data_IF_209087914557
#
_entry.id   IF_209087914557
#
_cell.length_a   1.000
_cell.length_b   1.000
_cell.length_c   1.000
_cell.angle_alpha   90.00
_cell.angle_beta   90.00
_cell.angle_gamma   90.00
#
_symmetry.space_group_name_H-M   'P 1'
#
loop_
_entity.id
_entity.type
_entity.pdbx_description
1 polymer ?
#
# COMPACT_ATOMS: atom_id res chain seq x y z
N UNK A 1 -1.48 1.82 -22.94
CA UNK A 1 -0.84 2.85 -21.87
C UNK A 1 -2.01 4.22 -21.11
N UNK A 2 -2.67 4.86 -22.24
CA UNK A 2 -3.51 5.73 -21.61
C UNK A 2 -4.65 5.31 -20.50
N UNK A 3 -5.79 3.80 -21.62
CA UNK A 3 -6.54 3.06 -20.54
C UNK A 3 -6.11 2.45 -19.19
N UNK A 4 -4.90 2.00 -19.34
CA UNK A 4 -4.61 1.55 -18.06
C UNK A 4 -4.10 2.57 -17.13
N UNK A 5 -2.96 3.29 -17.56
CA UNK A 5 -3.62 4.68 -16.49
C UNK A 5 -4.54 5.14 -15.98
N UNK A 6 -5.67 5.12 -16.72
CA UNK A 6 -6.68 5.65 -16.50
C UNK A 6 -7.55 4.63 -15.43
N UNK A 7 -7.69 3.34 -15.83
CA UNK A 7 -8.51 1.96 -14.91
C UNK A 7 -7.60 1.86 -13.54
N UNK A 8 -6.11 2.33 -13.63
CA UNK A 8 -5.59 1.84 -12.00
C UNK A 8 -5.86 3.04 -11.46
N UNK A 9 -5.34 4.53 -12.18
CA UNK A 9 -6.18 5.68 -11.15
C UNK A 9 -7.52 5.65 -10.58
N UNK A 10 -8.34 4.98 -11.49
CA UNK A 10 -9.59 4.82 -10.84
C UNK A 10 -9.58 3.81 -9.84
N UNK A 11 -8.82 2.79 -9.67
CA UNK A 11 -8.80 1.47 -8.71
C UNK A 11 -7.93 2.63 -7.54
N UNK A 12 -7.65 3.46 -7.24
CA UNK A 12 -7.13 3.53 -5.84
C UNK A 12 -8.33 4.98 -5.97
N UNK A 13 -8.31 5.33 -6.41
CA UNK A 13 -9.83 6.17 -6.19
C UNK A 13 -10.46 5.68 -5.44
N UNK A 14 -11.31 4.45 -6.07
CA UNK A 14 -11.74 3.53 -5.50
C UNK A 14 -11.47 2.79 -3.64
N UNK A 15 -10.28 2.47 -3.82
CA UNK A 15 -9.34 2.31 -2.53
C UNK A 15 -9.05 3.42 -1.57
N UNK A 16 -9.29 4.61 -2.08
CA UNK A 16 -9.59 5.28 -1.24
C UNK A 16 -10.21 5.88 -0.42
N UNK A 17 -11.74 6.15 -1.17
CA UNK A 17 -12.54 5.94 -0.95
C UNK A 17 -13.54 5.20 -0.08
N UNK A 18 -12.95 3.86 0.00
CA UNK A 18 -13.43 3.13 1.22
C UNK A 18 -13.41 2.97 2.36
N UNK A 19 -11.89 3.48 2.52
CA UNK A 19 -11.76 4.12 4.25
C UNK A 19 -12.43 5.55 4.34
N UNK A 20 -13.30 5.80 3.34
CA UNK A 20 -13.83 7.32 3.68
C UNK A 20 -14.65 7.34 3.94
N UNK A 21 -15.76 6.71 2.64
CA UNK A 21 -16.98 6.80 2.54
C UNK A 21 -18.08 5.28 2.73
N UNK A 22 -17.14 4.25 2.06
CA UNK A 22 -17.80 2.90 1.95
C UNK A 22 -17.65 2.28 3.23
N UNK A 23 -17.32 2.98 4.20
CA UNK A 23 -17.38 1.81 5.93
C UNK A 23 -16.23 1.38 6.06
N UNK A 24 -14.98 1.30 4.91
CA UNK A 24 -13.42 0.72 5.46
C UNK A 24 -13.66 -0.91 5.34
N UNK A 25 -14.04 -1.71 4.40
CA UNK A 25 -13.97 -2.42 3.96
C UNK A 25 -12.59 -3.34 3.49
N UNK A 26 -11.56 -2.84 3.90
CA UNK A 26 -10.56 -2.63 3.51
C UNK A 26 -9.84 -3.14 2.41
N UNK A 27 -10.63 -2.58 1.23
CA UNK A 27 -10.02 -2.87 0.21
C UNK A 27 -8.62 -1.31 -0.30
N UNK A 28 -8.36 -0.83 0.82
CA UNK A 28 -6.76 0.08 0.74
C UNK A 28 -6.41 -0.82 1.31
N UNK A 29 -6.13 -2.02 1.44
CA UNK A 29 -5.13 -3.07 1.76
C UNK A 29 -4.01 -3.30 0.65
N UNK A 30 -2.77 -3.37 0.66
CA UNK A 30 -1.73 -3.72 -0.61
C UNK A 30 -2.08 -4.71 -0.91
N UNK A 31 -2.45 -5.94 -0.11
CA UNK A 31 -2.65 -7.57 -0.32
C UNK A 31 -4.10 -7.20 -1.36
N UNK A 32 -4.43 -6.62 -1.08
CA UNK A 32 -6.20 -6.52 -2.18
C UNK A 32 -5.79 -5.69 -3.36
N UNK A 33 -5.33 -4.23 -2.81
CA UNK A 33 -5.39 -3.64 -4.18
C UNK A 33 -3.47 -3.89 -5.13
N UNK A 34 -3.23 -4.76 -4.50
CA UNK A 34 -1.92 -5.43 -6.24
C UNK A 34 -3.02 -6.62 -6.29
N UNK A 35 -3.51 -7.38 -5.62
CA UNK A 35 -4.18 -8.13 -6.16
C UNK A 35 -5.28 -7.71 -7.36
N UNK A 36 -6.11 -6.68 -7.30
CA UNK A 36 -6.79 -5.86 -8.39
C UNK A 36 -6.27 -5.36 -9.42
N UNK A 37 -4.95 -4.92 -9.11
CA UNK A 37 -4.02 -4.23 -9.93
C UNK A 37 -3.33 -5.64 -10.83
N UNK A 38 -2.70 -6.60 -10.62
CA UNK A 38 -2.43 -7.84 -11.06
C UNK A 38 -3.63 -8.52 -11.84
N UNK A 39 -4.60 -8.52 -11.32
CA UNK A 39 -6.01 -9.13 -12.53
C UNK A 39 -6.09 -8.09 -13.31
N UNK A 40 -6.24 -6.68 -13.49
CA UNK A 40 -6.41 -6.17 -14.23
C UNK A 40 -4.94 -5.73 -15.26
N UNK A 41 -4.21 -6.21 -14.90
CA UNK A 41 -2.81 -6.39 -16.11
C UNK A 41 -2.73 -7.50 -16.26
N UNK A 42 -3.59 -8.41 -16.05
CA UNK A 42 -3.16 -9.83 -16.73
C UNK A 42 -2.11 -10.90 -15.94
N UNK A 43 -1.06 -10.67 -15.01
CA UNK A 43 -0.22 -11.02 -13.87
C UNK A 43 -0.92 -10.95 -12.59
N UNK A 44 -1.80 -12.24 -12.28
CA UNK A 44 -2.23 -12.35 -11.10
C UNK A 44 -1.40 -12.39 -9.73
N UNK A 45 -0.54 -13.13 -10.09
CA UNK A 45 0.39 -13.99 -9.53
C UNK A 45 1.48 -12.82 -8.45
N UNK A 46 2.25 -12.09 -9.89
CA UNK A 46 2.88 -10.84 -9.61
C UNK A 46 2.05 -9.98 -8.49
N UNK A 47 1.02 -9.74 -9.00
CA UNK A 47 0.21 -8.37 -7.78
C UNK A 47 0.30 -9.55 -6.61
N UNK A 48 -0.44 -10.91 -6.38
CA UNK A 48 -0.77 -11.28 -5.49
C UNK A 48 0.59 -11.35 -4.51
N UNK A 49 2.11 -11.90 -4.69
CA UNK A 49 3.19 -11.87 -4.80
C UNK A 49 3.61 -10.53 -4.02
N UNK A 50 3.61 -9.47 -4.75
CA UNK A 50 4.19 -8.44 -3.90
C UNK A 50 2.87 -7.42 -2.93
N UNK A 51 2.18 -7.95 -3.51
CA UNK A 51 0.31 -7.58 -2.36
C UNK A 51 1.01 -8.13 -1.23
N UNK A 52 1.37 -9.42 -0.80
CA UNK A 52 1.77 -10.01 0.40
C UNK A 52 3.15 -9.57 1.23
N UNK A 53 3.68 -9.28 0.11
CA UNK A 53 5.03 -8.47 0.89
C UNK A 53 4.93 -7.39 1.10
N UNK A 54 3.87 -6.32 0.47
CA UNK A 54 3.94 -4.85 1.01
C UNK A 54 2.88 -4.84 1.78
N UNK A 55 2.22 -5.73 2.58
CA UNK A 55 1.01 -5.62 3.36
C UNK A 55 2.09 -6.59 4.88
N UNK A 56 3.11 -7.25 4.57
CA UNK A 56 4.04 -7.41 5.59
C UNK A 56 4.58 -6.47 6.52
N UNK A 57 4.96 -5.54 4.97
CA UNK A 57 5.53 -4.38 5.54
C UNK A 57 4.76 -3.34 6.17
N UNK A 58 3.72 -3.02 5.86
CA UNK A 58 2.56 -2.75 6.30
C UNK A 58 1.84 -3.15 7.67
N UNK A 59 2.06 -3.90 8.63
CA UNK A 59 1.29 -4.48 9.01
C UNK A 59 1.75 -3.70 10.43
N UNK A 60 3.09 -3.06 10.94
CA UNK A 60 3.15 -2.02 11.75
C UNK A 60 2.91 -0.40 11.86
N UNK A 61 2.34 -0.49 10.62
CA UNK A 61 2.09 0.93 10.44
C UNK A 61 0.42 1.02 10.71
N UNK A 62 0.54 2.11 11.64
CA UNK A 62 -0.82 2.22 11.91
C UNK A 62 -0.71 4.01 12.35
N UNK A 63 -2.39 4.18 12.11
CA UNK A 63 -2.26 5.81 12.00
C UNK A 63 -2.49 5.79 13.86
N UNK A 64 -1.74 6.57 14.34
CA UNK A 64 -2.13 7.06 15.56
C UNK A 64 -2.52 8.73 15.63
N UNK A 65 -3.41 8.95 16.50
CA UNK A 65 -3.92 10.60 16.52
C UNK A 65 -3.29 11.05 15.04
N UNK A 66 -2.78 12.58 15.27
CA UNK A 66 -2.36 13.38 14.22
C UNK A 66 -1.02 12.76 13.13
N UNK A 67 -0.53 11.77 13.42
CA UNK A 67 0.46 10.98 12.29
C UNK A 67 0.13 10.62 11.19
N UNK A 68 0.67 10.90 9.96
CA UNK A 68 0.60 10.33 9.03
C UNK A 68 1.30 9.51 8.76
N UNK A 69 1.18 8.20 8.36
CA UNK A 69 2.21 7.21 8.09
C UNK A 69 2.31 7.31 6.92
N UNK A 70 3.48 6.61 5.93
CA UNK A 70 3.67 6.51 4.88
C UNK A 70 2.30 5.52 4.21
N UNK A 71 2.60 6.04 2.99
CA UNK A 71 0.77 6.05 2.05
C UNK A 71 1.76 4.39 1.39
N UNK A 72 1.17 3.47 2.33
CA UNK A 72 1.59 1.73 1.43
C UNK A 72 0.22 1.41 0.23
N UNK A 73 -0.94 2.45 0.23
CA UNK A 73 -1.56 1.85 -0.42
C UNK A 73 -1.10 2.07 -2.13
N UNK A 74 -0.92 3.91 -2.07
CA UNK A 74 -0.90 4.07 -3.14
C UNK A 74 0.76 3.88 -3.58
N UNK A 75 1.62 3.21 -2.92
CA UNK A 75 2.86 2.79 -2.83
C UNK A 75 2.85 1.34 -3.83
N UNK A 76 1.80 0.50 -3.43
CA UNK A 76 1.18 -0.85 -3.76
C UNK A 76 0.83 -0.75 -5.08
N UNK A 77 -0.16 0.18 -5.59
CA UNK A 77 -0.92 0.00 -6.89
C UNK A 77 0.75 0.53 -7.83
N UNK A 78 1.39 1.51 -7.36
CA UNK A 78 2.35 1.85 -8.54
C UNK A 78 3.53 1.25 -8.36
N UNK A 79 3.50 0.08 -7.31
CA UNK A 79 4.65 -1.05 -7.39
C UNK A 79 4.07 -1.82 -8.32
N UNK A 80 2.78 -2.51 -7.86
CA UNK A 80 2.86 -3.36 -8.79
C UNK A 80 2.40 -3.26 -9.93
N UNK A 81 1.74 -2.54 -10.56
CA UNK A 81 1.73 -1.63 -11.73
C UNK A 81 3.31 -1.46 -12.45
N UNK A 82 4.16 -0.75 -11.48
CA UNK A 82 5.40 -1.12 -12.27
C UNK A 82 6.30 -2.13 -12.39
N UNK A 83 5.93 -3.35 -11.61
CA UNK A 83 6.73 -4.87 -11.80
C UNK A 83 6.10 -5.56 -13.12
N UNK A 84 4.49 -5.60 -13.32
CA UNK A 84 4.20 -5.81 -14.07
C UNK A 84 4.05 -5.53 -15.53
N UNK A 85 4.35 -4.04 -15.84
CA UNK A 85 4.45 -3.38 -16.94
C UNK A 85 6.12 -3.46 -17.48
N UNK A 86 6.76 -3.26 -16.63
CA UNK A 86 8.40 -3.34 -17.15
C UNK A 86 8.98 -4.87 -17.16
N UNK A 87 7.65 -5.62 -16.48
CA UNK A 87 8.80 -7.03 -16.11
C UNK A 87 10.02 -6.98 -14.61
N UNK A 88 9.96 -6.10 -14.64
CA UNK A 88 11.10 -6.10 -12.85
C UNK A 88 10.60 -7.16 -12.34
N UNK A 89 11.68 -7.17 -11.78
CA UNK A 89 11.66 -8.17 -10.45
C UNK A 89 11.19 -7.88 -9.20
N UNK A 90 10.18 -8.62 -8.68
CA UNK A 90 9.30 -8.08 -7.15
C UNK A 90 10.23 -7.64 -6.49
N UNK A 91 11.44 -7.67 -6.28
CA UNK A 91 12.30 -7.38 -4.89
C UNK A 91 13.06 -5.68 -5.59
N UNK A 92 12.88 -5.39 -6.93
CA UNK A 92 12.85 -4.09 -7.40
C UNK A 92 12.01 -3.41 -7.09
N UNK A 93 10.47 -3.64 -7.25
CA UNK A 93 9.08 -3.05 -7.19
C UNK A 93 9.20 -2.74 -5.52
N UNK A 94 9.47 -3.80 -4.72
CA UNK A 94 9.48 -3.86 -3.36
C UNK A 94 10.50 -2.65 -2.60
N UNK A 95 11.82 -2.29 -3.47
CA UNK A 95 12.41 -1.12 -3.28
C UNK A 95 12.06 0.26 -3.73
N UNK A 96 11.18 0.23 -4.32
CA UNK A 96 10.23 1.60 -4.62
C UNK A 96 9.44 1.79 -3.93
N UNK A 97 9.23 0.87 -2.83
CA UNK A 97 7.69 0.94 -2.17
C UNK A 97 7.70 1.91 -1.00
N UNK A 98 9.03 1.92 -0.35
CA UNK A 98 9.08 2.98 0.84
C UNK A 98 9.38 4.50 0.11
N UNK A 99 10.19 5.08 -0.56
CA UNK A 99 10.05 6.25 -1.25
C UNK A 99 8.68 6.48 -1.68
N UNK A 100 8.16 6.27 -2.78
CA UNK A 100 6.55 5.78 -3.12
C UNK A 100 5.35 6.13 -2.11
N UNK A 101 5.96 5.03 -0.94
CA UNK A 101 5.08 5.42 0.16
C UNK A 101 4.91 6.75 0.72
N UNK A 102 6.45 7.21 1.09
CA UNK A 102 7.09 8.55 1.90
C UNK A 102 6.15 9.84 1.04
N UNK A 103 6.26 9.40 -0.32
CA UNK A 103 5.74 10.74 -1.40
C UNK A 103 4.19 10.93 -1.32
N UNK A 104 3.38 9.67 -1.08
CA UNK A 104 2.41 9.46 -1.24
C UNK A 104 1.88 10.20 0.53
N UNK A 105 2.84 10.38 1.56
CA UNK A 105 2.28 10.67 2.90
C UNK A 105 2.29 12.09 2.87
N UNK A 106 3.16 12.88 2.14
CA UNK A 106 3.98 14.06 2.26
C UNK A 106 2.31 14.58 1.50
N UNK A 107 1.93 13.90 0.67
CA UNK A 107 0.57 14.63 -0.19
C UNK A 107 -0.79 14.21 0.29
N UNK A 108 -0.79 13.28 1.11
CA UNK A 108 -1.71 12.80 2.31
C UNK A 108 -2.00 14.52 3.37
N UNK A 109 -0.83 14.95 3.63
CA UNK A 109 -0.32 16.24 4.94
C UNK A 109 -1.01 17.02 4.19
N UNK A 110 -0.43 17.54 2.74
CA UNK A 110 -0.65 18.75 1.83
C UNK A 110 -2.28 18.65 2.01
N UNK A 111 -3.18 17.50 1.41
CA UNK A 111 -4.18 17.33 1.40
C UNK A 111 -5.02 17.55 2.95
N UNK A 112 -4.83 17.19 3.58
CA UNK A 112 -5.11 17.57 5.11
C UNK A 112 -5.34 18.74 5.44
N UNK A 113 -3.88 19.98 4.83
CA UNK A 113 -4.04 21.13 5.33
C UNK A 113 -4.65 21.97 4.26
N UNK A 114 -5.09 21.18 3.40
CA UNK A 114 -6.32 21.86 2.18
C UNK A 114 -8.08 21.49 3.10
N UNK A 115 -7.93 20.21 3.16
CA UNK A 115 -9.31 19.95 3.70
C UNK A 115 -9.42 20.57 5.33
N UNK A 116 -8.62 21.29 5.86
CA UNK A 116 -8.81 22.17 7.31
C UNK A 116 -9.58 23.38 6.82
N UNK A 117 -9.12 23.81 5.88
CA UNK A 117 -9.47 25.02 5.06
C UNK A 117 -11.18 24.88 5.29
N UNK A 118 -11.37 23.82 4.07
CA UNK A 118 -12.95 23.58 4.01
C UNK A 118 -13.61 23.06 5.35
N UNK A 119 -12.83 22.69 6.29
CA UNK A 119 -13.98 22.78 7.34
C UNK A 119 -14.03 23.84 8.09
N UNK A 120 -13.23 25.05 8.32
CA UNK A 120 -13.62 26.63 8.54
C UNK A 120 -14.56 26.56 7.46
N UNK A 121 -14.70 26.64 6.13
CA UNK A 121 -15.62 27.56 5.60
C UNK A 121 -16.93 26.69 6.26
N UNK A 122 -17.00 25.22 5.98
CA UNK A 122 -18.32 24.61 6.44
C UNK A 122 -18.74 25.44 7.80
N UNK A 123 -17.97 25.44 8.92
CA UNK A 123 -17.97 26.24 10.17
C UNK A 123 -19.04 27.31 9.97
N UNK A 124 -18.28 28.51 9.23
CA UNK A 124 -18.49 29.58 8.96
C UNK A 124 -20.54 29.62 8.40
N UNK A 125 -20.53 28.73 6.85
CA UNK A 125 -21.86 28.20 6.68
C UNK A 125 -22.98 27.79 7.73
N UNK A 126 -22.84 26.59 8.67
CA UNK A 126 -23.65 26.26 9.41
C UNK A 126 -23.56 27.87 10.85
N UNK A 127 -23.02 28.81 11.03
CA UNK A 127 -23.60 29.68 11.98
C UNK A 127 -24.00 30.57 10.75
N UNK A 128 -23.96 30.63 9.68
CA UNK A 128 -25.06 31.33 9.29
C UNK A 128 -26.68 30.29 8.59
N UNK A 129 -26.27 29.22 9.14
CA UNK A 129 -27.81 28.54 8.87
C UNK A 129 -27.75 28.01 7.66
N UNK A 130 -27.08 28.03 6.79
CA UNK A 130 -26.42 27.03 5.13
C UNK A 130 -26.40 26.07 5.02
N UNK A 131 -26.75 25.10 6.05
CA UNK A 131 -26.55 23.55 6.02
C UNK A 131 -26.19 22.60 4.55
N UNK A 132 -26.68 23.01 3.78
CA UNK A 132 -26.63 22.84 2.11
C UNK A 132 -25.23 22.58 1.93
N UNK A 133 -25.03 24.01 2.39
CA UNK A 133 -23.37 24.17 2.08
C UNK A 133 -22.32 24.07 2.55
N UNK A 134 -22.44 23.46 3.94
CA UNK A 134 -21.72 22.72 5.11
C UNK A 134 -21.51 21.22 4.66
N UNK A 135 -22.78 20.96 4.13
CA UNK A 135 -23.17 19.35 3.61
C UNK A 135 -22.00 18.73 2.72
N UNK A 136 -22.03 19.89 1.64
CA UNK A 136 -21.11 19.93 0.00
C UNK A 136 -20.03 19.89 -0.01
N UNK A 137 -19.40 20.76 1.27
CA UNK A 137 -18.10 21.06 1.72
C UNK A 137 -17.34 19.83 2.26
N UNK A 138 -18.20 19.00 3.05
CA UNK A 138 -17.36 17.76 3.50
C UNK A 138 -17.72 16.51 2.67
N UNK A 139 -19.05 16.38 1.87
CA UNK A 139 -19.47 15.38 1.33
C UNK A 139 -18.52 15.63 0.06
N UNK A 140 -19.00 15.96 -0.93
CA UNK A 140 -18.66 16.88 -2.25
C UNK A 140 -17.15 16.99 -2.72
N UNK A 141 -16.57 18.10 -1.72
CA UNK A 141 -15.55 18.55 -2.10
C UNK A 141 -14.23 17.74 -1.63
N UNK A 142 -14.57 16.80 -0.34
CA UNK A 142 -14.16 16.30 0.23
C UNK A 142 -13.56 14.80 -0.21
N UNK A 143 -14.45 14.21 -0.87
CA UNK A 143 -14.26 12.88 -2.00
C UNK A 143 -13.94 13.43 -2.91
N UNK A 144 -14.14 14.75 -3.89
CA UNK A 144 -13.35 15.02 -5.51
C UNK A 144 -11.74 15.68 -5.17
N UNK A 145 -11.51 15.89 -3.93
CA UNK A 145 -10.71 16.42 -3.46
C UNK A 145 -9.28 14.75 -3.27
N UNK A 146 -10.39 14.20 -2.37
CA UNK A 146 -9.21 12.93 -2.15
C UNK A 146 -9.20 11.78 -3.28
N UNK A 147 -10.31 11.73 -4.10
CA UNK A 147 -10.26 11.13 -5.41
C UNK A 147 -9.17 11.84 -6.38
N UNK A 148 -9.02 13.09 -6.44
CA UNK A 148 -7.96 14.17 -7.47
C UNK A 148 -6.59 13.66 -7.09
N UNK A 149 -6.53 13.60 -5.28
CA UNK A 149 -4.77 13.29 -4.90
C UNK A 149 -4.36 11.49 -5.12
N UNK A 150 -5.36 10.71 -5.16
CA UNK A 150 -5.19 9.46 -5.59
C UNK A 150 -4.85 9.40 -7.23
N UNK A 151 -5.62 9.85 -7.99
CA UNK A 151 -5.70 9.80 -8.80
C UNK A 151 -5.19 10.06 -9.84
N UNK A 152 -4.48 11.43 -9.39
CA UNK A 152 -3.10 12.47 -10.29
C UNK A 152 -2.14 11.63 -10.76
N UNK A 153 -1.41 11.21 -8.68
CA UNK A 153 -0.09 10.47 -9.23
C UNK A 153 -0.01 9.37 -9.60
N UNK A 154 -0.61 8.15 -9.56
CA UNK A 154 -1.06 6.91 -9.92
C UNK A 154 -1.16 7.33 -11.65
N UNK A 155 -2.08 8.37 -11.97
CA UNK A 155 -2.10 8.12 -13.55
C UNK A 155 -0.92 8.48 -14.11
N UNK A 156 -0.47 9.63 -13.07
CA UNK A 156 0.84 9.86 -13.97
C UNK A 156 1.82 9.10 -13.85
N UNK A 157 2.42 8.54 -12.84
CA UNK A 157 2.96 7.48 -12.50
C UNK A 157 2.91 6.19 -13.34
N UNK A 158 1.58 5.64 -13.72
CA UNK A 158 1.47 4.58 -14.91
C UNK A 158 1.61 5.53 -16.11
N UNK A 159 1.21 6.27 -16.47
CA UNK A 159 1.35 6.80 -17.74
C UNK A 159 2.72 7.29 -18.62
N UNK A 160 3.44 8.01 -17.21
CA UNK A 160 4.83 8.70 -18.21
C UNK A 160 6.06 7.99 -17.10
N UNK A 161 5.38 6.89 -16.04
CA UNK A 161 6.82 6.61 -14.88
C UNK A 161 6.84 5.30 -15.68
N UNK A 162 6.55 4.86 -17.13
CA UNK A 162 7.13 3.47 -17.35
C UNK A 162 8.09 3.56 -17.92
N UNK A 163 8.48 4.45 -19.02
CA UNK A 163 9.72 4.88 -19.70
C UNK A 163 11.07 5.91 -18.84
N UNK A 164 10.11 6.28 -18.14
CA UNK A 164 10.53 7.34 -16.81
C UNK A 164 11.72 6.40 -15.97
N UNK A 165 10.88 5.03 -15.25
CA UNK A 165 11.46 4.12 -14.31
C UNK A 165 12.74 3.44 -15.35
N UNK A 166 11.93 3.24 -16.49
CA UNK A 166 12.93 2.22 -17.33
C UNK A 166 14.42 2.83 -17.41
N UNK A 167 14.53 3.87 -17.73
CA UNK A 167 15.84 4.83 -17.40
C UNK A 167 16.54 4.91 -16.43
N UNK A 168 15.70 5.34 -15.20
CA UNK A 168 16.09 5.54 -13.89
C UNK A 168 16.66 4.25 -13.82
N UNK A 169 16.10 2.77 -14.07
CA UNK A 169 16.40 1.64 -13.29
C UNK A 169 17.70 0.57 -14.35
N UNK A 170 17.96 1.50 -15.85
CA UNK A 170 18.84 1.00 -16.61
C UNK A 170 20.07 2.13 -16.04
N UNK A 171 19.89 3.10 -15.28
CA UNK A 171 21.13 3.82 -14.97
C UNK A 171 21.41 3.58 -13.15
N UNK A 172 20.70 2.59 -12.34
CA UNK A 172 20.83 1.68 -11.28
C UNK A 172 21.68 1.26 -11.44
N UNK A 173 23.45 1.22 -10.86
CA UNK A 173 24.42 0.09 -10.70
C UNK A 173 24.03 -1.15 -9.64
N UNK A 174 24.75 -1.90 -10.47
CA UNK A 174 24.19 -3.17 -9.88
C UNK A 174 24.31 -3.62 -8.55
N UNK A 175 25.11 -3.02 -7.72
CA UNK A 175 25.53 -2.70 -6.39
C UNK A 175 24.83 -2.32 -5.65
N UNK A 176 23.94 -1.52 -6.11
CA UNK A 176 22.69 -0.26 -5.34
C UNK A 176 21.72 -1.53 -5.71
N UNK A 177 21.50 -1.93 -6.72
CA UNK A 177 19.98 -2.84 -7.14
C UNK A 177 20.00 -3.82 -6.29
N UNK A 178 21.45 -4.40 -5.57
CA UNK A 178 21.37 -5.59 -4.63
C UNK A 178 21.67 -5.00 -3.32
N UNK A 179 21.76 -3.98 -3.22
CA UNK A 179 21.54 -3.88 -1.80
C UNK A 179 20.58 -2.94 -1.39
N UNK A 180 19.44 -2.54 -2.39
CA UNK A 180 18.24 -2.64 -2.23
C UNK A 180 17.32 -3.61 -2.42
N UNK A 181 17.78 -5.16 -2.97
CA UNK A 181 16.79 -5.79 -3.24
C UNK A 181 16.99 -6.86 -1.41
N UNK A 182 18.74 -6.43 -0.66
CA UNK A 182 19.04 -7.29 -0.15
C UNK A 182 17.91 -6.33 1.79
N UNK A 183 17.98 -5.04 1.08
CA UNK A 183 16.96 -3.94 2.18
C UNK A 183 15.69 -4.75 1.90
N UNK A 184 15.31 -4.75 1.01
CA UNK A 184 13.80 -5.48 0.89
C UNK A 184 13.27 -6.24 1.70
N UNK A 185 14.19 -7.36 1.54
CA UNK A 185 13.80 -8.33 2.72
C UNK A 185 14.21 -8.11 3.98
N UNK A 186 14.28 -6.93 4.36
CA UNK A 186 14.69 -6.81 6.04
C UNK A 186 13.11 -5.58 6.31
N UNK A 187 12.74 -5.24 5.31
CA UNK A 187 11.62 -4.26 5.58
C UNK A 187 10.31 -5.14 5.70
N UNK A 188 10.28 -6.36 5.49
CA UNK A 188 9.02 -7.71 6.26
C UNK A 188 9.40 -7.86 7.38
N UNK A 189 10.42 -8.08 7.59
CA UNK A 189 10.99 -8.38 9.04
C UNK A 189 10.93 -7.13 10.12
N UNK A 190 11.14 -5.92 9.97
CA UNK A 190 10.94 -4.72 10.17
C UNK A 190 9.15 -4.52 10.69
N UNK A 191 8.15 -4.68 9.62
CA UNK A 191 7.11 -4.42 9.88
C UNK A 191 6.35 -5.44 10.81
N UNK A 192 7.09 -6.64 10.52
CA UNK A 192 6.29 -7.70 12.19
C UNK A 192 6.87 -7.44 13.00
N UNK A 193 8.34 -6.97 13.13
CA UNK A 193 9.24 -6.20 14.57
C UNK A 193 8.27 -4.76 14.73
N UNK A 194 8.03 -4.04 14.24
CA UNK A 194 6.92 -3.07 14.50
C UNK A 194 5.69 -3.44 14.64
N UNK A 195 4.64 -4.22 14.23
CA UNK A 195 3.62 -4.90 15.06
C UNK A 195 4.15 -5.08 16.36
N UNK A 196 5.07 -6.18 16.55
CA UNK A 196 5.32 -6.76 17.95
C UNK A 196 5.44 -5.90 18.54
N UNK A 197 5.86 -4.40 18.59
CA UNK A 197 6.79 -3.46 19.52
C UNK A 197 5.08 -2.49 19.87
N UNK A 198 4.08 -2.61 19.11
CA UNK A 198 2.82 -1.98 19.73
C UNK A 198 1.81 -2.86 20.15
N UNK A 199 2.11 -4.91 20.25
CA UNK A 199 1.10 -5.29 20.86
C UNK A 199 2.03 -5.88 22.21
N UNK A 200 3.04 -5.94 22.30
CA UNK A 200 3.59 -6.66 23.30
C UNK A 200 4.09 -5.87 24.30
N UNK A 201 3.20 -6.39 25.33
CA UNK A 201 3.85 -5.61 26.47
C UNK A 201 4.01 -6.65 27.58
N UNK A 202 4.64 -6.56 28.98
CA UNK A 202 5.40 -6.96 29.96
C UNK A 202 4.69 -8.14 30.11
N UNK A 203 3.16 -8.21 30.12
CA UNK A 203 1.91 -9.36 30.93
C UNK A 203 1.91 -10.48 29.56
N UNK A 204 2.03 -10.01 28.34
CA UNK A 204 2.09 -10.52 26.74
C UNK A 204 2.96 -11.31 26.52
N UNK A 205 4.35 -10.59 26.91
CA UNK A 205 5.44 -11.32 26.50
C UNK A 205 5.69 -13.08 26.99
N UNK A 206 4.96 -13.44 27.74
CA UNK A 206 5.49 -14.94 28.42
C UNK A 206 4.32 -15.46 27.06
N UNK A 207 3.10 -15.06 26.89
CA UNK A 207 2.22 -15.94 26.23
C UNK A 207 2.72 -15.91 24.58
N UNK A 208 3.84 -14.77 23.92
CA UNK A 208 4.61 -14.68 23.21
C UNK A 208 5.40 -15.61 22.70
N UNK A 209 6.35 -15.46 23.75
CA UNK A 209 7.27 -16.61 24.03
C UNK A 209 6.88 -18.11 23.71
N UNK A 210 5.68 -18.29 24.58
CA UNK A 210 4.80 -20.08 24.40
C UNK A 210 4.76 -20.14 23.01
N UNK A 211 3.81 -19.23 22.42
CA UNK A 211 3.30 -19.30 21.09
C UNK A 211 4.37 -19.31 20.14
N UNK A 212 5.79 -19.01 20.14
CA UNK A 212 6.88 -18.38 19.30
C UNK A 212 7.18 -19.82 19.18
N UNK A 213 7.75 -20.95 20.35
CA UNK A 213 7.96 -22.01 20.74
C UNK A 213 7.20 -23.29 20.33
N UNK A 214 5.79 -23.02 20.25
CA UNK A 214 5.12 -24.06 20.15
C UNK A 214 5.04 -23.58 18.59
N UNK A 215 4.96 -22.50 17.78
CA UNK A 215 4.83 -22.56 16.33
C UNK A 215 6.58 -23.30 15.85
N UNK A 216 7.81 -23.09 16.28
CA UNK A 216 8.90 -23.67 16.19
C UNK A 216 8.78 -24.93 16.62
N UNK A 217 8.87 -25.63 17.35
CA UNK A 217 9.10 -27.19 17.45
C UNK A 217 7.76 -28.07 17.13
N UNK A 218 6.27 -27.73 17.10
CA UNK A 218 5.64 -28.36 16.78
C UNK A 218 4.59 -28.30 15.24
N UNK A 219 5.70 -26.91 14.66
CA UNK A 219 5.24 -26.88 13.27
C UNK A 219 3.68 -26.57 13.13
N UNK A 220 3.21 -25.39 13.07
CA UNK A 220 1.63 -25.24 12.64
C UNK A 220 1.50 -25.34 10.91
N UNK A 221 0.46 -26.34 10.93
CA UNK A 221 0.14 -27.38 9.96
C UNK A 221 0.01 -26.37 8.57
N UNK A 222 -0.38 -25.30 8.93
CA UNK A 222 -0.64 -24.28 8.00
C UNK A 222 0.50 -23.81 7.08
N UNK A 223 1.80 -23.85 7.35
CA UNK A 223 2.18 -23.50 6.36
C UNK A 223 3.24 -24.74 6.33
N UNK A 224 3.34 -26.24 6.51
CA UNK A 224 3.67 -27.11 6.11
C UNK A 224 2.85 -27.63 4.55
N UNK A 225 1.35 -27.03 4.42
CA UNK A 225 0.60 -27.41 3.61
C UNK A 225 0.85 -26.74 2.24
N UNK A 226 1.51 -25.61 2.66
CA UNK A 226 1.61 -24.76 1.64
C UNK A 226 2.67 -25.00 1.01
N UNK A 227 3.68 -25.46 1.35
CA UNK A 227 5.15 -26.24 1.05
C UNK A 227 5.10 -27.37 0.91
N UNK A 228 3.72 -28.29 1.24
CA UNK A 228 4.05 -29.29 0.38
C UNK A 228 3.51 -29.74 -0.65
N UNK A 229 2.56 -28.58 -1.34
CA UNK A 229 2.57 -28.20 -2.62
C UNK A 229 2.79 -27.64 -3.58
N UNK A 230 4.30 -26.97 -3.19
CA UNK A 230 5.24 -26.57 -4.08
C UNK A 230 5.99 -27.53 -4.50
N UNK A 231 6.49 -28.15 -3.41
CA UNK A 231 7.42 -29.35 -3.41
C UNK A 231 6.96 -30.23 -4.34
N UNK A 232 6.14 -30.69 -4.67
CA UNK A 232 4.67 -31.72 -5.33
C UNK A 232 4.94 -31.64 -6.58
N UNK A 233 4.76 -29.88 -6.89
CA UNK A 233 4.51 -29.38 -8.31
C UNK A 233 6.02 -30.03 -8.99
N UNK A 234 7.38 -29.80 -8.03
CA UNK A 234 8.06 -29.53 -8.93
C UNK A 234 9.24 -30.94 -8.86
N UNK A 235 8.61 -32.27 -8.38
CA UNK A 235 8.54 -33.61 -8.53
C UNK A 235 7.78 -33.84 -9.85
N UNK A 236 7.63 -33.43 -10.27
CA UNK A 236 6.08 -34.17 -11.34
C UNK A 236 7.30 -33.45 -12.78
N UNK A 237 8.55 -33.48 -13.02
CA UNK A 237 9.01 -33.10 -14.60
C UNK A 237 9.86 -34.22 -14.38
#
# INVERSE_FOLDING_TARGET
MFVTALLLGLVGVFCILDSRILGRMNFERPLITCTIVGALLGDLQTGLTLGASIELMSLGIVNIGAAAPPDMNMAAIICAAFAILTDASAETALALAIPIAVLGQMLGVLMRTILSNLTHVADHAIAEGKFRKAWSMHIVWGTVLYSLMYFIPIFLSVYFGTDLVQKIVAFIPAWLTDGLNLGSKFLTAYGIALLLSTMLNRDLTVYFLLGFFFVGYLGPVSYTHLRAHETRSNLVC
#
